data_IF_410984524975
#
_entry.id   IF_410984524975
#
_cell.length_a   1.000
_cell.length_b   1.000
_cell.length_c   1.000
_cell.angle_alpha   90.00
_cell.angle_beta   90.00
_cell.angle_gamma   90.00
#
_symmetry.space_group_name_H-M   'P 1'
#
loop_
_entity.id
_entity.type
_entity.pdbx_description
1 polymer ?
#
# COMPACT_ATOMS: atom_id res chain seq x y z
N UNK A 1 18.00 -20.05 30.43
CA UNK A 1 17.54 -19.60 29.49
C UNK A 1 16.23 -20.61 29.48
N UNK A 2 14.51 -18.96 30.12
CA UNK A 2 13.60 -19.31 29.68
C UNK A 2 13.05 -19.30 28.38
N UNK A 3 12.97 -19.72 27.60
CA UNK A 3 11.71 -19.45 26.60
C UNK A 3 10.44 -18.47 27.03
N UNK A 4 10.50 -17.50 26.45
CA UNK A 4 8.97 -16.60 27.27
C UNK A 4 8.33 -17.26 25.53
N UNK A 5 7.55 -17.86 25.72
CA UNK A 5 6.58 -18.21 23.97
C UNK A 5 5.97 -16.51 23.99
N UNK A 6 5.80 -16.55 22.24
CA UNK A 6 5.72 -15.59 21.46
C UNK A 6 4.40 -15.22 22.21
N UNK A 7 4.14 -14.68 23.23
CA UNK A 7 2.49 -13.74 23.22
C UNK A 7 2.68 -12.42 22.82
N UNK A 8 1.75 -12.49 21.62
CA UNK A 8 2.30 -10.71 21.29
C UNK A 8 2.07 -9.97 22.20
N UNK A 9 2.78 -8.75 22.45
CA UNK A 9 2.95 -7.57 23.11
C UNK A 9 1.33 -6.69 22.65
N UNK A 10 0.75 -6.54 23.78
CA UNK A 10 -0.46 -5.68 23.28
C UNK A 10 -0.22 -4.20 23.91
N UNK A 11 0.49 -3.67 22.83
CA UNK A 11 1.02 -1.89 23.30
C UNK A 11 0.14 -1.19 24.02
N UNK A 12 -1.27 -1.48 23.31
CA UNK A 12 -2.49 -1.21 23.79
C UNK A 12 -3.00 -0.68 25.37
N UNK A 13 -2.46 -1.94 26.19
CA UNK A 13 -2.34 -2.40 27.45
C UNK A 13 -0.83 -2.30 28.26
N UNK A 14 -0.16 -1.85 27.84
CA UNK A 14 0.68 -0.92 28.48
C UNK A 14 0.73 0.17 29.17
N UNK A 15 1.11 -0.39 30.80
CA UNK A 15 1.30 1.49 31.45
C UNK A 15 1.97 2.11 30.79
N UNK A 16 1.61 3.87 30.75
CA UNK A 16 1.81 4.56 30.02
C UNK A 16 4.18 4.96 31.07
N UNK A 17 3.48 4.23 31.98
CA UNK A 17 5.15 4.49 32.87
C UNK A 17 6.10 3.74 31.72
N UNK A 18 5.74 1.97 31.25
CA UNK A 18 6.42 1.34 31.23
C UNK A 18 6.88 1.98 29.59
N UNK A 19 5.50 2.56 28.83
CA UNK A 19 6.17 2.71 27.57
C UNK A 19 7.17 3.69 27.33
N UNK A 20 7.18 4.41 28.56
CA UNK A 20 7.86 6.03 28.38
C UNK A 20 9.83 5.20 29.03
N UNK A 21 9.63 4.08 29.79
CA UNK A 21 10.39 3.51 30.04
C UNK A 21 11.29 2.87 28.74
N UNK A 22 10.73 2.28 28.07
CA UNK A 22 10.91 1.61 26.84
C UNK A 22 11.53 2.56 26.03
N UNK A 23 10.93 3.77 25.75
CA UNK A 23 10.97 4.72 24.79
C UNK A 23 12.48 5.43 25.39
N UNK A 24 13.04 5.61 26.70
CA UNK A 24 14.02 6.15 27.49
C UNK A 24 15.17 5.11 26.95
N UNK A 25 15.27 3.77 26.83
CA UNK A 25 15.78 2.52 26.42
C UNK A 25 16.47 2.73 25.12
N UNK A 26 15.49 3.42 24.26
CA UNK A 26 15.77 3.30 22.92
C UNK A 26 14.93 2.74 22.08
N UNK A 27 13.56 2.28 22.70
CA UNK A 27 13.02 1.81 22.22
C UNK A 27 12.67 0.19 22.51
N UNK A 28 11.43 -0.50 22.30
CA UNK A 28 11.26 -1.74 21.92
C UNK A 28 11.77 -2.04 20.56
N UNK A 29 13.18 -2.86 20.69
CA UNK A 29 13.66 -3.81 19.51
C UNK A 29 13.14 -4.82 19.60
N UNK A 30 12.06 -4.89 19.24
CA UNK A 30 11.27 -5.81 18.92
C UNK A 30 12.00 -6.59 17.64
N UNK A 31 12.72 -7.74 18.51
CA UNK A 31 13.38 -8.69 17.19
C UNK A 31 12.14 -9.33 16.76
N UNK A 32 11.26 -9.22 15.69
CA UNK A 32 10.64 -9.63 15.26
C UNK A 32 11.74 -10.48 14.60
N UNK A 33 11.25 -12.13 13.93
CA UNK A 33 12.10 -12.69 12.99
C UNK A 33 11.62 -12.09 11.96
N UNK A 34 12.73 -10.75 11.19
CA UNK A 34 12.96 -10.22 9.82
C UNK A 34 12.45 -11.46 9.12
N UNK A 35 11.26 -11.61 8.37
CA UNK A 35 10.76 -12.33 7.14
C UNK A 35 11.21 -10.81 6.25
N UNK A 36 12.27 -11.12 5.40
CA UNK A 36 13.11 -10.30 4.70
C UNK A 36 12.15 -10.25 3.26
N UNK A 37 11.70 -9.30 2.42
CA UNK A 37 11.34 -9.94 0.87
C UNK A 37 12.64 -11.15 0.59
N UNK A 38 12.01 -12.08 0.01
CA UNK A 38 13.26 -12.92 -0.60
C UNK A 38 13.50 -12.20 -1.96
N UNK A 39 14.70 -12.28 -2.16
CA UNK A 39 15.55 -11.78 -3.28
C UNK A 39 15.96 -12.97 -4.04
N UNK A 40 15.90 -14.15 -3.89
CA UNK A 40 15.73 -15.59 -4.80
C UNK A 40 13.99 -15.92 -4.94
N UNK A 41 13.56 -15.54 -5.78
CA UNK A 41 12.31 -15.91 -6.44
C UNK A 41 12.12 -17.43 -6.70
N UNK A 42 13.06 -17.83 -7.46
CA UNK A 42 13.38 -19.20 -7.12
C UNK A 42 13.03 -20.57 -6.39
N UNK A 43 13.73 -19.91 -5.02
CA UNK A 43 13.57 -20.12 -4.00
C UNK A 43 11.64 -20.76 -3.41
N UNK A 44 11.32 -19.70 -3.93
CA UNK A 44 9.74 -19.70 -3.28
C UNK A 44 8.83 -20.54 -4.28
N UNK A 45 9.09 -19.83 -5.66
CA UNK A 45 8.80 -20.93 -6.88
C UNK A 45 8.69 -22.32 -6.59
N UNK A 46 9.83 -23.33 -5.86
CA UNK A 46 10.43 -24.24 -5.40
C UNK A 46 9.25 -24.80 -4.64
N UNK A 47 8.21 -24.21 -3.90
CA UNK A 47 7.34 -24.36 -3.10
C UNK A 47 6.01 -25.56 -4.34
N UNK A 48 6.29 -25.43 -5.08
CA UNK A 48 4.95 -25.80 -6.12
C UNK A 48 3.70 -24.63 -5.92
N UNK A 49 3.79 -23.32 -5.64
CA UNK A 49 3.04 -22.44 -5.75
C UNK A 49 2.76 -21.89 -6.88
N UNK A 50 1.84 -21.53 -7.25
CA UNK A 50 1.74 -20.25 -8.48
C UNK A 50 2.50 -18.80 -8.34
N UNK A 51 3.39 -18.43 -9.35
CA UNK A 51 3.91 -17.74 -9.34
C UNK A 51 3.49 -16.45 -9.99
N UNK A 52 2.92 -15.16 -9.71
CA UNK A 52 2.00 -14.11 -10.28
C UNK A 52 3.38 -12.79 -10.21
N UNK A 53 3.97 -12.51 -11.63
CA UNK A 53 4.92 -11.16 -11.88
C UNK A 53 4.42 -10.07 -11.93
N UNK A 54 5.01 -8.94 -11.22
CA UNK A 54 4.34 -7.63 -11.66
C UNK A 54 5.62 -6.76 -11.81
N UNK A 55 5.05 -6.08 -12.74
CA UNK A 55 6.43 -5.05 -13.07
C UNK A 55 6.02 -3.52 -12.96
N UNK A 56 6.36 -2.82 -11.93
CA UNK A 56 6.27 -1.29 -11.50
C UNK A 56 7.55 -0.47 -12.04
N UNK A 57 7.09 0.80 -12.93
CA UNK A 57 7.91 1.68 -12.96
C UNK A 57 7.54 2.86 -12.33
N UNK A 58 8.82 3.32 -11.58
CA UNK A 58 8.49 4.33 -10.39
C UNK A 58 8.73 5.83 -11.30
N UNK A 59 7.94 6.65 -11.95
CA UNK A 59 8.17 7.57 -12.68
C UNK A 59 7.42 8.44 -12.32
N UNK A 60 7.84 10.15 -12.23
CA UNK A 60 7.14 11.45 -12.66
C UNK A 60 6.41 11.88 -13.75
N UNK A 61 5.23 12.01 -13.83
CA UNK A 61 4.06 12.44 -14.51
C UNK A 61 3.27 13.24 -14.26
N UNK A 62 3.37 14.31 -15.34
CA UNK A 62 2.16 15.19 -15.25
C UNK A 62 0.69 14.72 -15.35
N UNK A 63 -0.18 14.80 -14.67
CA UNK A 63 -1.37 14.20 -14.85
C UNK A 63 -2.00 15.91 -15.20
N UNK A 64 -3.18 15.86 -15.85
CA UNK A 64 -4.61 16.81 -15.68
C UNK A 64 -5.44 16.59 -14.53
N UNK A 65 -5.81 17.15 -13.82
CA UNK A 65 -6.82 17.99 -13.16
C UNK A 65 -7.90 18.41 -13.32
N UNK A 66 -9.06 19.01 -12.76
CA UNK A 66 -10.25 19.31 -13.78
C UNK A 66 -9.79 20.78 -13.06
N UNK A 67 -10.51 21.64 -14.04
CA UNK A 67 -10.37 23.09 -13.90
C UNK A 67 -9.27 23.98 -15.24
N UNK A 68 -8.19 22.65 -15.74
CA UNK A 68 -7.08 22.94 -16.30
C UNK A 68 -5.86 23.14 -15.69
N UNK A 69 -5.84 22.63 -14.61
CA UNK A 69 -4.75 22.46 -13.55
C UNK A 69 -3.78 21.13 -13.96
N UNK A 70 -3.26 20.62 -13.59
CA UNK A 70 -1.54 19.35 -13.54
C UNK A 70 -1.68 19.63 -12.31
N UNK A 71 -1.12 18.21 -11.63
CA UNK A 71 -0.78 17.58 -10.81
C UNK A 71 0.51 16.94 -11.37
N UNK A 72 1.77 17.07 -10.63
CA UNK A 72 2.96 16.94 -10.85
C UNK A 72 3.24 15.12 -10.08
N UNK A 73 2.61 14.53 -10.51
CA UNK A 73 2.37 13.42 -9.90
C UNK A 73 4.04 12.70 -9.93
N UNK A 74 4.15 12.03 -8.84
CA UNK A 74 4.75 10.78 -8.67
C UNK A 74 4.11 9.26 -9.14
N UNK A 75 4.30 8.48 -9.73
CA UNK A 75 3.74 7.11 -10.01
C UNK A 75 4.21 5.97 -9.94
N UNK A 76 3.55 4.96 -9.93
CA UNK A 76 3.76 3.43 -10.64
C UNK A 76 2.80 3.31 -12.15
N UNK A 77 3.65 2.83 -12.93
CA UNK A 77 3.34 2.88 -14.22
C UNK A 77 2.39 4.39 -15.04
N UNK A 78 2.72 5.41 -14.65
CA UNK A 78 2.54 6.98 -15.62
C UNK A 78 1.30 6.99 -14.94
N UNK A 79 0.77 6.37 -13.45
CA UNK A 79 -0.93 6.68 -13.53
C UNK A 79 -1.03 6.79 -11.97
N UNK A 80 -2.18 7.56 -11.40
CA UNK A 80 -2.48 7.54 -10.31
C UNK A 80 -4.26 7.25 -10.21
N UNK A 81 -4.40 6.36 -9.31
CA UNK A 81 -3.67 5.17 -9.16
C UNK A 81 -2.92 4.18 -9.11
N UNK A 82 -1.83 3.88 -8.57
CA UNK A 82 -0.94 2.79 -9.77
C UNK A 82 -1.93 1.22 -9.99
N UNK A 83 -1.02 0.60 -11.04
CA UNK A 83 -2.02 -0.63 -11.33
C UNK A 83 -2.73 -1.66 -9.98
N UNK A 84 -3.98 -2.06 -10.07
CA UNK A 84 -4.39 -2.92 -9.35
C UNK A 84 -3.75 -4.11 -9.45
N UNK A 85 -3.55 -4.84 -8.52
CA UNK A 85 -2.55 -6.19 -8.11
C UNK A 85 -3.46 -7.06 -7.30
N UNK A 86 -3.37 -8.06 -8.52
CA UNK A 86 -4.35 -9.01 -7.82
C UNK A 86 -4.07 -10.54 -8.09
N UNK A 87 -3.94 -11.40 -7.08
CA UNK A 87 -3.44 -12.18 -6.37
C UNK A 87 -4.65 -13.51 -6.01
N UNK A 88 -4.47 -14.61 -5.97
CA UNK A 88 -5.07 -15.57 -4.94
C UNK A 88 -3.95 -15.87 -3.96
N UNK A 89 -4.76 -16.20 -2.77
CA UNK A 89 -4.28 -16.33 -1.46
C UNK A 89 -3.38 -17.81 -1.57
N UNK A 90 -2.31 -17.46 -1.37
CA UNK A 90 -1.01 -18.64 -1.18
C UNK A 90 -0.12 -18.37 -2.74
N UNK A 91 -0.48 -17.77 -3.40
CA UNK A 91 0.60 -17.43 -4.82
C UNK A 91 1.65 -16.57 -3.83
N UNK A 92 2.91 -16.76 -4.71
CA UNK A 92 4.00 -15.94 -4.91
C UNK A 92 3.68 -15.18 -5.54
N UNK A 93 3.93 -13.62 -5.14
CA UNK A 93 4.07 -12.65 -5.52
C UNK A 93 5.84 -12.57 -5.82
N UNK A 94 5.73 -12.14 -7.11
CA UNK A 94 7.06 -11.63 -7.98
C UNK A 94 6.56 -9.98 -8.53
N UNK A 95 7.66 -9.35 -7.36
CA UNK A 95 7.69 -7.60 -8.12
C UNK A 95 9.00 -7.14 -8.65
N UNK A 96 9.03 -6.59 -9.46
CA UNK A 96 10.35 -6.29 -10.47
C UNK A 96 9.70 -4.25 -9.98
N UNK A 97 10.62 -3.72 -9.16
CA UNK A 97 10.69 -2.30 -9.74
C UNK A 97 11.62 -1.89 -10.25
N UNK A 98 11.42 -1.09 -11.64
CA UNK A 98 12.34 -0.19 -12.39
C UNK A 98 12.00 1.60 -12.26
N UNK A 99 13.24 2.19 -11.82
CA UNK A 99 13.34 3.67 -12.21
C UNK A 99 14.27 3.97 -13.27
N UNK A 100 13.22 4.97 -14.29
CA UNK A 100 14.79 5.13 -15.37
C UNK A 100 14.98 5.91 -14.70
N UNK A 101 16.55 5.95 -15.13
CA UNK A 101 17.84 6.74 -15.59
C UNK A 101 17.54 8.28 -15.43
N UNK A 102 16.06 9.08 -15.94
CA UNK A 102 16.30 10.32 -15.90
C UNK A 102 15.14 10.57 -14.92
N UNK A 103 14.66 9.92 -14.04
CA UNK A 103 14.01 10.02 -12.69
C UNK A 103 15.14 11.36 -11.37
N UNK A 104 14.30 11.86 -10.97
CA UNK A 104 15.46 12.68 -10.46
C UNK A 104 15.60 12.49 -8.88
N UNK A 105 14.38 11.49 -8.46
CA UNK A 105 14.83 10.62 -7.25
C UNK A 105 14.53 9.17 -7.24
N UNK A 106 15.01 8.52 -6.51
CA UNK A 106 14.94 6.98 -5.91
C UNK A 106 13.15 6.87 -5.61
N UNK A 107 12.94 5.73 -5.39
CA UNK A 107 11.57 5.12 -5.20
C UNK A 107 11.93 4.08 -4.68
N UNK A 108 10.94 3.67 -3.63
CA UNK A 108 10.84 2.26 -2.32
C UNK A 108 9.10 1.77 -3.29
N UNK A 109 9.18 0.11 -2.30
CA UNK A 109 7.67 -0.07 -2.02
C UNK A 109 7.50 -0.69 -0.80
N UNK A 110 7.02 -0.39 -0.69
CA UNK A 110 5.85 -1.06 0.71
C UNK A 110 4.94 -2.02 0.27
N UNK A 111 4.77 -3.03 0.36
CA UNK A 111 3.60 -4.04 -0.29
C UNK A 111 2.72 -4.67 1.18
N UNK A 112 1.65 -3.84 1.42
CA UNK A 112 1.24 -4.37 2.66
C UNK A 112 0.51 -5.86 2.65
N UNK A 113 0.22 -6.52 1.30
CA UNK A 113 -0.27 -7.81 1.28
C UNK A 113 0.74 -8.76 1.49
N UNK A 114 2.12 -8.28 1.61
CA UNK A 114 3.10 -9.18 2.33
C UNK A 114 3.21 -9.32 3.72
N UNK A 115 2.55 -8.27 4.77
CA UNK A 115 2.57 -8.51 5.83
C UNK A 115 4.07 -8.15 6.83
N UNK A 116 4.70 -8.03 5.67
CA UNK A 116 6.22 -7.42 5.74
C UNK A 116 6.21 -5.90 6.65
N UNK A 117 7.57 -5.12 6.86
CA UNK A 117 7.78 -3.87 6.88
C UNK A 117 8.20 -3.06 5.66
N UNK A 118 7.97 -1.72 5.41
CA UNK A 118 8.64 -1.67 4.42
C UNK A 118 9.75 -1.33 4.89
N UNK A 119 10.75 -1.41 5.39
CA UNK A 119 12.44 -1.50 5.57
C UNK A 119 12.79 -3.11 4.40
N UNK A 120 11.90 -4.15 4.63
CA UNK A 120 12.29 -5.06 4.08
C UNK A 120 12.08 -5.29 2.22
N UNK A 121 11.84 -3.95 2.01
CA UNK A 121 12.06 -4.03 0.50
C UNK A 121 13.34 -2.90 0.19
N UNK A 122 13.80 -3.22 -0.83
CA UNK A 122 14.95 -2.22 -1.51
C UNK A 122 14.16 -1.00 -1.38
N UNK A 123 15.05 0.04 -1.38
CA UNK A 123 14.35 1.55 -1.95
C UNK A 123 15.79 1.57 -3.35
N UNK A 124 15.43 1.73 -4.76
CA UNK A 124 15.71 1.66 -6.05
C UNK A 124 16.11 2.95 -6.54
N UNK A 125 17.33 3.55 -6.60
CA UNK A 125 18.00 4.48 -7.60
C UNK A 125 17.57 5.04 -9.15
N UNK A 126 17.03 6.48 -9.48
CA UNK A 126 17.33 6.48 -10.66
C UNK A 126 18.29 5.43 -11.52
N UNK A 127 17.94 4.94 -12.76
CA UNK A 127 18.80 4.08 -13.40
C UNK A 127 18.91 2.09 -12.64
N UNK A 128 18.47 2.47 -11.83
CA UNK A 128 18.67 1.01 -11.28
C UNK A 128 17.16 0.03 -11.85
N UNK A 129 16.82 -1.18 -10.91
CA UNK A 129 16.20 -1.97 -10.97
C UNK A 129 15.98 -2.62 -9.66
N UNK A 130 15.11 -3.13 -8.59
CA UNK A 130 15.10 -4.51 -7.79
C UNK A 130 14.02 -5.36 -7.90
N UNK A 131 14.54 -6.11 -7.41
CA UNK A 131 13.32 -7.84 -7.74
C UNK A 131 13.31 -8.23 -6.10
N UNK A 132 11.93 -8.56 -5.63
CA UNK A 132 11.53 -8.91 -4.38
C UNK A 132 10.40 -10.45 -4.55
N UNK A 133 10.27 -11.23 -3.90
CA UNK A 133 9.01 -11.73 -3.97
C UNK A 133 8.62 -11.95 -2.80
N UNK A 134 7.32 -12.57 -2.36
CA UNK A 134 6.44 -12.69 -0.47
C UNK A 134 5.13 -13.36 -1.34
N UNK A 135 5.15 -14.29 0.07
CA UNK A 135 3.58 -14.93 -0.52
C UNK A 135 2.63 -14.35 0.03
N UNK A 136 1.73 -13.86 -0.42
CA UNK A 136 0.07 -13.56 -0.55
C UNK A 136 -0.34 -14.48 0.61
N UNK A 137 0.03 -14.33 1.80
CA UNK A 137 -0.90 -15.66 2.44
C UNK A 137 -2.55 -15.32 3.35
N UNK A 138 -2.53 -14.12 3.04
CA UNK A 138 -3.61 -13.53 4.04
C UNK A 138 -5.08 -12.68 2.41
N UNK A 139 -6.19 -12.99 2.65
CA UNK A 139 -6.88 -13.04 1.63
C UNK A 139 -7.64 -11.41 2.11
N UNK A 140 -7.74 -10.72 1.14
CA UNK A 140 -8.10 -9.28 1.28
C UNK A 140 -8.05 -7.80 0.34
N UNK A 141 -8.19 -6.70 1.11
CA UNK A 141 -7.50 -5.88 0.01
C UNK A 141 -6.92 -4.91 0.56
N UNK A 142 -5.27 -4.90 0.16
CA UNK A 142 -4.54 -4.11 0.82
C UNK A 142 -4.18 -2.83 0.04
N UNK A 143 -3.03 -1.86 0.62
CA UNK A 143 -2.25 -0.62 -0.06
C UNK A 143 -1.42 -1.60 -0.24
N UNK A 144 -0.55 -0.85 -1.56
CA UNK A 144 0.56 -0.61 -1.55
C UNK A 144 1.06 0.39 -1.96
N UNK A 145 2.33 1.14 -1.59
CA UNK A 145 3.03 2.57 -2.16
C UNK A 145 4.43 2.43 -1.89
N UNK A 146 5.00 3.72 -2.83
CA UNK A 146 6.29 4.17 -2.17
C UNK A 146 6.66 4.02 -1.08
N UNK A 147 7.72 3.57 -0.40
CA UNK A 147 8.52 3.85 0.85
C UNK A 147 9.36 4.88 0.98
N UNK A 148 9.39 5.96 -0.23
CA UNK A 148 10.09 6.35 -0.62
C UNK A 148 11.91 6.42 -0.36
N UNK A 149 12.54 7.25 -0.23
CA UNK A 149 14.47 6.42 -0.38
C UNK A 149 14.79 6.19 1.12
N UNK A 150 14.94 5.54 1.14
CA UNK A 150 15.34 4.49 2.55
C UNK A 150 13.92 5.00 3.73
N UNK A 151 13.05 4.92 3.67
CA UNK A 151 11.71 5.33 3.97
C UNK A 151 11.88 7.28 4.44
N UNK A 152 12.92 7.67 4.18
CA UNK A 152 12.86 9.81 3.57
C UNK A 152 11.80 9.97 2.69
N UNK A 153 10.31 10.89 3.23
CA UNK A 153 9.64 11.89 1.87
C UNK A 153 8.80 10.74 1.86
N UNK A 154 8.56 9.71 2.49
CA UNK A 154 7.60 8.51 1.92
C UNK A 154 5.95 9.30 1.97
N UNK A 155 5.54 10.40 2.93
CA UNK A 155 4.72 10.73 2.68
C UNK A 155 4.51 11.89 1.77
N UNK A 156 5.31 12.22 1.38
CA UNK A 156 6.05 13.08 0.04
C UNK A 156 5.57 12.20 -1.40
N UNK A 157 5.80 11.02 -1.37
CA UNK A 157 5.64 10.27 -2.65
C UNK A 157 4.18 9.59 -2.53
N UNK A 158 4.02 9.43 -1.53
CA UNK A 158 2.41 8.50 -1.68
C UNK A 158 1.30 9.64 -1.28
N UNK A 159 1.44 10.82 -1.02
CA UNK A 159 0.61 12.17 -1.52
C UNK A 159 0.93 12.80 -2.85
N UNK A 160 1.86 12.54 -3.10
CA UNK A 160 2.06 12.48 -4.68
C UNK A 160 1.33 11.88 -5.94
N UNK A 161 0.94 10.75 -5.31
CA UNK A 161 0.28 9.62 -6.49
C UNK A 161 0.53 7.97 -6.28
N UNK A 162 2.34 7.77 -5.91
CA UNK A 162 2.53 6.24 -5.71
C UNK A 162 1.85 5.64 -4.88
N UNK A 163 0.20 5.16 -4.99
CA UNK A 163 -0.01 4.15 -4.25
C UNK A 163 -0.46 3.39 -5.16
N UNK A 164 -1.82 2.07 -4.35
CA UNK A 164 -2.58 1.61 -5.59
C UNK A 164 -2.85 0.53 -4.19
N UNK A 165 -3.71 -0.32 -4.54
CA UNK A 165 -4.06 -1.39 -4.08
C UNK A 165 -3.93 -3.04 -4.63
N UNK A 166 -3.55 -4.24 -3.69
CA UNK A 166 -3.60 -5.19 -4.07
C UNK A 166 -4.48 -6.32 -3.39
N UNK A 167 -5.20 -7.19 -4.20
CA UNK A 167 -6.48 -7.92 -4.21
C UNK A 167 -6.11 -9.34 -4.06
N UNK A 168 -5.98 -10.23 -2.90
CA UNK A 168 -5.95 -11.12 -2.44
C UNK A 168 -7.03 -12.06 -2.37
N UNK A 169 -7.37 -12.87 -3.15
CA UNK A 169 -8.69 -13.18 -3.39
C UNK A 169 -8.44 -14.57 -2.40
N UNK A 170 -9.32 -15.30 -2.01
CA UNK A 170 -9.32 -16.19 -1.44
C UNK A 170 -8.99 -17.69 -1.69
N UNK A 171 -8.44 -18.52 -1.46
CA UNK A 171 -7.68 -19.83 -2.17
C UNK A 171 -9.42 -20.25 -2.11
N UNK A 172 -10.14 -20.40 -1.71
CA UNK A 172 -11.47 -21.27 -2.29
C UNK A 172 -12.36 -20.35 -2.56
N UNK A 173 -12.02 -19.35 -3.60
CA UNK A 173 -13.26 -18.63 -3.94
C UNK A 173 -14.36 -17.70 -2.53
N UNK A 174 -14.74 -16.60 -3.21
CA UNK A 174 -15.60 -16.14 -2.03
C UNK A 174 -17.22 -17.12 -2.49
N UNK A 175 -17.38 -17.70 -1.60
CA UNK A 175 -18.69 -18.34 -1.23
C UNK A 175 -20.14 -17.67 -1.05
N UNK A 176 -19.77 -15.88 -0.29
CA UNK A 176 -21.04 -15.51 -0.21
C UNK A 176 -20.59 -14.23 0.04
N UNK A 177 -21.57 -13.34 -0.20
CA UNK A 177 -21.38 -12.00 0.33
C UNK A 177 -22.47 -11.67 1.50
N UNK A 178 -21.66 -10.53 2.57
CA UNK A 178 -22.24 -10.76 3.74
C UNK A 178 -22.67 -8.77 3.47
N UNK A 179 -24.08 -8.77 3.84
CA UNK A 179 -24.42 -7.32 4.14
C UNK A 179 -24.81 -6.83 5.66
N UNK A 180 -23.99 -6.49 6.20
CA UNK A 180 -24.68 -5.64 7.48
C UNK A 180 -25.37 -4.24 7.87
N UNK A 181 -26.07 -4.48 8.31
CA UNK A 181 -27.53 -2.77 8.13
C UNK A 181 -27.66 -3.09 9.47
N UNK A 182 -27.83 -2.20 10.16
CA UNK A 182 -28.38 -1.44 11.33
C UNK A 182 -29.60 -0.95 11.38
N UNK A 183 -30.32 -1.78 12.08
CA UNK A 183 -32.05 -1.54 11.89
C UNK A 183 -32.05 -0.05 12.79
N UNK A 184 -33.24 0.55 12.62
CA UNK A 184 -33.68 1.20 13.16
C UNK A 184 -33.31 1.55 14.68
N UNK A 185 -34.26 0.24 15.47
CA UNK A 185 -33.78 -0.86 16.86
C UNK A 185 -32.25 -0.28 17.27
N UNK A 186 -31.06 -0.12 16.15
CA UNK A 186 -29.65 -0.42 16.82
C UNK A 186 -29.21 -1.53 16.58
N UNK A 187 -30.17 -2.74 16.26
CA UNK A 187 -29.78 -3.99 16.19
C UNK A 187 -28.82 -4.56 14.76
N UNK A 188 -27.93 -5.31 15.11
CA UNK A 188 -27.16 -5.58 13.74
C UNK A 188 -27.73 -6.53 12.63
N UNK A 189 -28.33 -6.49 11.40
CA UNK A 189 -28.88 -7.41 11.03
C UNK A 189 -27.75 -7.93 9.91
N UNK A 190 -27.75 -9.17 9.48
CA UNK A 190 -26.88 -9.63 8.68
C UNK A 190 -27.72 -10.70 7.81
N UNK A 191 -27.53 -10.31 6.12
CA UNK A 191 -27.53 -11.10 4.98
C UNK A 191 -27.03 -11.20 4.46
N UNK A 192 -26.76 -12.49 3.73
CA UNK A 192 -25.83 -13.49 3.09
C UNK A 192 -26.56 -13.53 1.93
N UNK A 193 -25.91 -13.11 0.56
CA UNK A 193 -25.79 -13.52 -0.67
C UNK A 193 -24.97 -14.22 -1.12
N UNK A 194 -25.51 -14.81 -2.31
CA UNK A 194 -24.78 -15.64 -3.42
C UNK A 194 -23.49 -14.52 -3.98
N UNK A 195 -22.10 -15.07 -4.07
CA UNK A 195 -21.34 -14.09 -4.50
C UNK A 195 -21.20 -13.92 -5.98
N UNK A 196 -22.13 -13.48 -6.62
CA UNK A 196 -21.94 -12.95 -8.14
C UNK A 196 -22.23 -11.91 -7.91
N UNK A 197 -21.67 -10.52 -7.46
CA UNK A 197 -21.77 -9.25 -7.52
C UNK A 197 -20.67 -8.24 -8.41
N UNK A 198 -21.10 -7.19 -8.85
CA UNK A 198 -20.53 -6.47 -9.69
C UNK A 198 -19.14 -5.93 -8.79
N UNK A 199 -17.96 -5.78 -8.93
CA UNK A 199 -16.90 -5.56 -8.21
C UNK A 199 -16.39 -4.09 -8.68
N UNK A 200 -16.90 -2.79 -7.98
CA UNK A 200 -16.28 -1.39 -8.10
C UNK A 200 -14.92 -1.01 -7.15
N UNK A 201 -13.70 -0.61 -7.66
CA UNK A 201 -12.54 -0.27 -6.72
C UNK A 201 -12.46 1.26 -7.27
N UNK A 202 -12.89 1.75 -5.60
CA UNK A 202 -12.52 2.99 -5.76
C UNK A 202 -11.53 3.28 -4.46
N UNK A 203 -10.74 4.15 -5.18
CA UNK A 203 -9.45 4.81 -4.14
C UNK A 203 -9.66 6.81 -4.34
N UNK A 204 -9.45 6.39 -2.61
CA UNK A 204 -9.38 7.85 -2.68
C UNK A 204 -8.63 8.63 -2.27
N UNK A 205 -8.14 10.12 -2.75
CA UNK A 205 -7.33 10.13 -2.19
C UNK A 205 -7.39 11.97 -2.04
N UNK A 206 -6.64 12.49 -1.49
CA UNK A 206 -6.23 14.08 -1.23
C UNK A 206 -5.25 14.86 -1.59
N UNK A 207 -5.33 15.90 -2.50
CA UNK A 207 -4.16 16.37 -2.85
C UNK A 207 -4.17 17.84 -2.46
N UNK A 208 -2.61 17.59 -2.47
CA UNK A 208 -2.15 18.92 -1.92
C UNK A 208 -1.15 19.78 -2.31
N UNK A 209 -1.55 20.32 -3.28
CA UNK A 209 -0.96 21.29 -4.92
C UNK A 209 -0.41 22.38 -4.32
N UNK A 210 0.52 23.15 -4.64
CA UNK A 210 0.91 24.46 -5.39
C UNK A 210 0.32 24.96 -6.24
N UNK A 211 0.98 26.56 -6.69
CA UNK A 211 0.12 26.66 -7.96
C UNK A 211 0.60 26.23 -9.22
N UNK A 212 1.69 25.51 -9.18
CA UNK A 212 2.65 25.07 -10.45
C UNK A 212 2.30 23.58 -10.42
N UNK A 213 1.70 22.79 -9.61
CA UNK A 213 0.91 21.66 -9.39
C UNK A 213 1.73 20.16 -8.87
N UNK A 214 2.86 21.01 -7.95
CA UNK A 214 3.41 20.26 -7.13
C UNK A 214 3.25 19.59 -5.64
N UNK A 215 3.58 19.30 -4.87
CA UNK A 215 3.27 18.69 -3.22
C UNK A 215 3.56 19.95 -2.80
N UNK A 216 2.34 20.11 -2.31
CA UNK A 216 2.42 21.35 -0.77
C UNK A 216 2.54 20.67 0.62
N UNK A 217 3.64 20.67 1.17
CA UNK A 217 3.56 20.06 2.52
C UNK A 217 2.93 20.83 3.64
N UNK A 218 2.94 21.83 3.55
CA UNK A 218 2.54 23.35 4.30
C UNK A 218 1.06 22.73 4.55
N UNK A 219 0.10 23.10 2.96
CA UNK A 219 -0.91 22.72 2.98
C UNK A 219 -1.49 21.60 3.56
N UNK A 220 -0.62 19.72 3.42
CA UNK A 220 -1.23 19.10 3.87
C UNK A 220 -0.92 19.40 5.40
N UNK A 221 -0.29 19.24 6.13
CA UNK A 221 0.03 20.00 7.91
C UNK A 221 -1.03 20.91 8.01
N UNK A 222 -1.44 21.54 7.51
CA UNK A 222 -2.82 22.52 7.85
C UNK A 222 -4.03 21.79 7.57
N UNK A 223 -4.13 20.80 6.76
CA UNK A 223 -5.46 20.10 6.08
C UNK A 223 -5.93 20.62 5.68
N UNK A 224 -5.29 21.17 4.14
CA UNK A 224 -6.04 21.86 3.22
C UNK A 224 -5.92 22.03 1.58
N UNK A 225 -6.21 20.22 1.76
CA UNK A 225 -6.19 20.01 0.44
C UNK A 225 -6.53 20.57 -1.01
N UNK A 226 -6.33 20.77 -2.21
CA UNK A 226 -6.16 21.29 -3.33
C UNK A 226 -7.58 20.72 -3.79
N UNK A 227 -7.98 19.33 -3.78
CA UNK A 227 -8.84 18.16 -4.22
C UNK A 227 -8.57 17.19 -3.81
N UNK A 228 -9.84 16.69 -3.90
CA UNK A 228 -10.35 15.40 -3.43
C UNK A 228 -10.17 14.26 -4.57
N UNK A 229 -10.17 13.25 -4.89
CA UNK A 229 -10.29 12.63 -5.90
C UNK A 229 -10.39 11.35 -5.84
N UNK A 230 -11.01 10.60 -6.76
CA UNK A 230 -11.09 8.97 -6.66
C UNK A 230 -10.70 8.70 -8.08
N UNK A 231 -9.89 7.35 -7.89
CA UNK A 231 -9.31 6.77 -9.40
C UNK A 231 -8.81 7.84 -9.76
N UNK A 232 -7.62 9.06 -9.33
CA UNK A 232 -6.57 9.98 -9.72
C UNK A 232 -7.70 10.63 -10.54
N UNK A 233 -9.26 11.12 -10.27
CA UNK A 233 -9.80 11.58 -11.34
C UNK A 233 -11.15 12.19 -9.95
N UNK A 234 -10.78 14.00 -10.40
CA UNK A 234 -11.59 15.09 -9.28
C UNK A 234 -13.23 14.89 -10.59
N UNK A 235 -14.12 14.62 -9.98
CA UNK A 235 -15.87 14.51 -10.20
C UNK A 235 -15.90 13.51 -11.68
N UNK A 236 -15.15 12.55 -11.69
CA UNK A 236 -15.13 11.80 -12.75
C UNK A 236 -16.37 11.28 -13.25
N UNK A 237 -17.09 10.56 -11.90
CA UNK A 237 -17.79 10.28 -11.45
C UNK A 237 -19.35 10.63 -11.75
N UNK A 238 -19.28 11.58 -10.97
CA UNK A 238 -20.30 12.55 -11.13
C UNK A 238 -21.21 12.46 -12.50
N UNK A 239 -22.60 12.40 -12.82
CA UNK A 239 -23.21 12.67 -13.81
C UNK A 239 -23.59 13.97 -14.54
N UNK A 240 -23.03 14.40 -15.73
CA UNK A 240 -23.04 15.37 -16.37
C UNK A 240 -24.61 16.35 -16.80
#
# INVERSE_FOLDING_TARGET
QTQMGAQGLDINKMDVDVLEQIHQMGGLQLVMPQAFAETDCGALADTGRTVVEFNLTGESVELPIMGGNTHNAMTFNGQVPGPTLRVTQGDVVQMTLEIPADEVTGHGNDMHASQMSAGNFDSVNPGETSQYCYIAESAGVFKYHCSGVHLAGMDQHVLSGMYGIAIVDPANGYKKLMVEKTSGSGELDRMFYDADALEFQLQYNQLYLTADGNYDAGAMFAHQNTATVVNGMQFGYVPN
#
